data_IF_905985727867
#
_entry.id   IF_905985727867
#
_cell.length_a   1.000
_cell.length_b   1.000
_cell.length_c   1.000
_cell.angle_alpha   90.00
_cell.angle_beta   90.00
_cell.angle_gamma   90.00
#
_symmetry.space_group_name_H-M   'P 1'
#
loop_
_entity.id
_entity.type
_entity.pdbx_description
1 polymer ?
#
# COMPACT_ATOMS: atom_id res chain seq x y z
N UNK A 1 14.48 13.97 4.56
CA UNK A 1 14.63 13.07 4.68
C UNK A 1 13.95 12.54 6.38
N UNK A 2 12.80 12.26 6.27
CA UNK A 2 11.71 12.37 7.63
C UNK A 2 12.10 10.62 7.86
N UNK A 3 13.30 10.12 8.59
CA UNK A 3 13.09 8.67 9.70
C UNK A 3 11.73 8.78 10.48
N UNK A 4 11.17 7.41 10.36
CA UNK A 4 10.45 6.88 11.56
C UNK A 4 10.43 8.27 12.92
N UNK A 5 10.10 8.72 13.07
CA UNK A 5 10.66 9.24 14.82
C UNK A 5 10.44 8.15 15.93
N UNK A 6 11.15 8.46 16.96
CA UNK A 6 10.80 7.53 18.11
C UNK A 6 8.94 7.25 18.03
N UNK A 7 8.07 7.91 17.69
CA UNK A 7 6.85 7.53 18.02
C UNK A 7 6.26 6.65 17.11
N UNK A 8 6.99 6.90 15.88
CA UNK A 8 6.14 5.71 14.72
C UNK A 8 6.96 4.52 15.11
N UNK A 9 8.41 4.54 15.65
CA UNK A 9 8.94 3.15 15.75
C UNK A 9 7.86 1.93 17.09
N UNK A 10 7.40 3.10 17.84
CA UNK A 10 6.13 2.85 18.97
C UNK A 10 4.94 2.33 18.62
N UNK A 11 4.58 2.87 17.15
CA UNK A 11 3.15 2.40 16.97
C UNK A 11 3.56 1.22 15.86
N UNK A 12 4.54 0.63 15.06
CA UNK A 12 5.02 -0.34 14.71
C UNK A 12 5.00 -1.65 15.29
N UNK A 13 5.71 -1.42 17.06
CA UNK A 13 5.87 -2.32 18.19
C UNK A 13 4.52 -2.52 18.81
N UNK A 14 3.49 -1.39 18.96
CA UNK A 14 1.85 -1.16 19.27
C UNK A 14 1.50 -2.18 18.58
N UNK A 15 1.65 -2.36 16.97
CA UNK A 15 1.13 -3.01 16.31
C UNK A 15 1.45 -4.04 16.38
N UNK A 16 2.07 -5.10 16.71
CA UNK A 16 2.81 -6.16 16.74
C UNK A 16 3.88 -6.55 15.78
N UNK A 17 4.35 -5.48 15.03
CA UNK A 17 5.05 -5.33 13.89
C UNK A 17 6.71 -5.15 14.58
N UNK A 18 7.41 -7.00 14.49
CA UNK A 18 8.87 -6.49 14.78
C UNK A 18 9.55 -6.11 14.26
N UNK A 19 10.16 -5.07 14.72
CA UNK A 19 10.36 -4.00 14.07
C UNK A 19 12.29 -4.81 14.26
N UNK A 20 13.07 -5.48 13.35
CA UNK A 20 13.54 -6.21 13.62
C UNK A 20 14.94 -5.27 13.51
N UNK A 21 16.15 -5.49 14.39
CA UNK A 21 16.86 -4.56 14.93
C UNK A 21 17.54 -3.83 13.43
N UNK A 22 18.07 -2.59 13.78
CA UNK A 22 19.33 -2.19 12.69
C UNK A 22 19.94 -2.96 12.13
N UNK A 23 19.46 -3.26 10.24
CA UNK A 23 20.31 -4.09 9.66
C UNK A 23 20.71 -2.76 9.22
N UNK A 24 22.64 -3.19 9.49
CA UNK A 24 23.70 -2.77 9.19
C UNK A 24 23.43 -1.56 7.71
N UNK A 25 24.01 -0.90 7.82
CA UNK A 25 24.67 0.02 6.48
C UNK A 25 24.48 -0.45 5.15
N UNK A 26 23.58 -0.90 4.71
CA UNK A 26 23.50 -1.16 3.32
C UNK A 26 23.80 0.00 2.16
N UNK A 27 24.97 -0.36 1.93
CA UNK A 27 25.67 0.45 0.88
C UNK A 27 24.64 0.89 0.09
N UNK A 28 24.19 2.09 0.12
CA UNK A 28 23.16 2.89 -0.95
C UNK A 28 23.81 2.15 -2.56
N UNK A 29 23.96 1.52 -2.98
CA UNK A 29 24.39 2.08 -4.13
C UNK A 29 23.23 2.73 -5.11
N UNK A 30 23.59 3.99 -5.48
CA UNK A 30 22.86 5.17 -5.90
C UNK A 30 22.09 4.55 -6.76
N UNK A 31 20.60 4.54 -6.45
CA UNK A 31 19.64 4.41 -7.32
C UNK A 31 19.57 5.20 -8.57
N UNK A 32 19.75 4.55 -9.67
CA UNK A 32 19.49 5.30 -11.15
C UNK A 32 18.50 5.74 -11.03
N UNK A 33 18.20 7.15 -11.60
CA UNK A 33 16.91 7.78 -12.07
C UNK A 33 16.04 7.47 -12.36
N UNK A 34 15.94 6.54 -13.36
CA UNK A 34 15.25 5.64 -13.70
C UNK A 34 13.67 4.75 -12.86
N UNK A 35 14.06 4.22 -11.73
CA UNK A 35 13.07 3.60 -10.89
C UNK A 35 12.14 4.54 -10.38
N UNK A 36 11.14 5.36 -10.97
CA UNK A 36 10.55 6.14 -11.22
C UNK A 36 7.98 5.03 -10.46
N UNK A 37 8.47 5.13 -9.19
CA UNK A 37 6.75 5.15 -9.10
C UNK A 37 6.43 3.41 -9.41
N UNK A 38 6.32 2.35 -8.30
CA UNK A 38 6.45 1.11 -8.86
C UNK A 38 5.17 0.97 -8.64
N UNK A 39 4.42 1.44 -7.57
CA UNK A 39 2.81 1.31 -6.61
C UNK A 39 2.14 2.18 -6.64
N UNK A 40 1.19 1.64 -7.66
CA UNK A 40 -0.07 2.73 -7.99
C UNK A 40 -1.02 2.25 -6.18
N UNK A 41 -1.26 3.71 -5.84
CA UNK A 41 -2.28 3.23 -4.55
C UNK A 41 -3.34 4.06 -4.51
N UNK A 42 -4.60 3.20 -4.58
CA UNK A 42 -6.23 3.77 -4.83
C UNK A 42 -6.60 3.90 -3.49
N UNK A 43 -7.02 5.04 -3.13
CA UNK A 43 -7.80 5.00 -1.90
C UNK A 43 -9.04 6.07 -1.56
N UNK A 44 -10.38 5.76 -0.82
CA UNK A 44 -11.26 6.65 -0.88
C UNK A 44 -11.13 7.73 -0.20
N UNK A 45 -10.09 7.91 0.67
CA UNK A 45 -10.01 8.74 2.47
C UNK A 45 -8.61 9.14 2.12
N UNK A 46 -8.49 10.61 2.85
CA UNK A 46 -7.81 11.24 3.05
C UNK A 46 -6.52 11.18 3.89
N UNK A 47 -5.48 10.63 2.91
CA UNK A 47 -4.49 10.24 3.64
C UNK A 47 -3.11 11.21 4.62
N UNK A 48 -4.12 11.82 5.09
CA UNK A 48 -3.59 12.87 5.87
C UNK A 48 -3.90 12.85 7.69
N UNK A 49 -2.92 13.33 8.81
CA UNK A 49 -2.87 12.88 9.84
C UNK A 49 -2.46 11.73 10.11
N UNK A 50 -3.19 11.03 11.32
CA UNK A 50 -3.00 9.89 11.61
C UNK A 50 -3.34 8.55 10.66
N UNK A 51 -3.91 8.85 9.55
CA UNK A 51 -4.45 7.68 8.55
C UNK A 51 -3.35 7.31 7.96
N UNK A 52 -2.43 9.03 7.53
CA UNK A 52 -1.47 9.35 6.45
C UNK A 52 -0.38 8.80 7.31
N UNK A 53 -0.07 8.99 8.70
CA UNK A 53 1.05 8.84 9.45
C UNK A 53 1.15 6.51 9.39
N UNK A 54 0.24 6.15 9.67
CA UNK A 54 0.03 4.74 9.62
C UNK A 54 0.15 4.05 8.54
N UNK A 55 -0.38 5.05 6.62
CA UNK A 55 -0.13 4.30 6.02
C UNK A 55 1.31 4.39 5.95
N UNK A 56 2.36 5.63 6.21
CA UNK A 56 3.67 5.96 6.38
C UNK A 56 4.04 4.85 6.69
N UNK A 57 3.58 4.32 7.88
CA UNK A 57 4.43 3.01 8.90
C UNK A 57 4.16 1.40 8.33
N UNK A 58 2.92 1.19 7.56
CA UNK A 58 2.71 -0.02 6.40
C UNK A 58 3.80 0.34 5.63
N UNK A 59 4.36 1.39 4.55
CA UNK A 59 4.87 1.11 3.48
C UNK A 59 5.99 0.79 4.11
N UNK A 60 6.55 1.73 5.32
CA UNK A 60 8.28 1.79 5.60
C UNK A 60 8.58 0.44 6.12
N UNK A 61 7.42 -0.28 6.47
CA UNK A 61 7.69 -1.93 6.94
C UNK A 61 7.81 -2.77 5.92
N UNK A 62 7.46 -2.47 4.38
CA UNK A 62 7.81 -3.08 3.52
C UNK A 62 8.60 -2.63 2.79
N UNK A 63 9.26 -1.39 3.09
CA UNK A 63 10.60 -0.87 2.54
C UNK A 63 10.09 -0.24 1.64
N UNK A 64 8.63 0.66 1.60
CA UNK A 64 8.71 1.73 0.11
C UNK A 64 8.69 2.87 1.22
N UNK A 65 8.67 3.99 0.36
CA UNK A 65 8.49 5.50 0.43
C UNK A 65 7.11 6.12 0.02
N UNK A 66 6.16 6.66 0.51
CA UNK A 66 5.01 7.21 0.01
C UNK A 66 5.44 8.25 -1.29
N UNK A 67 6.63 8.97 -0.61
CA UNK A 67 7.09 9.98 -2.14
C UNK A 67 8.15 9.73 -2.99
N UNK A 68 8.43 8.29 -3.25
CA UNK A 68 9.63 7.84 -3.58
C UNK A 68 9.03 6.80 -4.47
N UNK A 69 8.21 5.94 -4.15
CA UNK A 69 7.92 4.56 -4.56
C UNK A 69 6.42 4.52 -4.67
N UNK A 70 5.73 5.79 -4.35
CA UNK A 70 4.21 5.48 -4.47
C UNK A 70 3.67 6.62 -5.30
N UNK A 71 2.31 6.27 -6.10
CA UNK A 71 1.73 7.39 -6.76
C UNK A 71 0.47 7.21 -5.90
N UNK A 72 -0.55 8.04 -5.20
CA UNK A 72 -1.85 8.19 -4.99
C UNK A 72 -2.20 8.55 -5.74
N UNK A 73 -3.83 7.61 -6.19
CA UNK A 73 -5.09 8.21 -6.47
C UNK A 73 -6.28 8.28 -5.56
N UNK A 74 -6.50 9.31 -5.23
CA UNK A 74 -7.63 9.79 -4.62
C UNK A 74 -8.82 9.06 -5.75
N UNK A 75 -9.90 8.49 -5.36
CA UNK A 75 -11.01 8.26 -6.22
C UNK A 75 -12.36 9.02 -5.31
N UNK A 76 -12.69 10.29 -6.74
CA UNK A 76 -13.76 10.79 -6.43
C UNK A 76 -15.03 9.71 -6.72
N UNK A 77 -16.12 9.57 -6.12
CA UNK A 77 -17.25 8.44 -6.35
C UNK A 77 -17.87 8.08 -7.61
N UNK A 78 -17.36 9.00 -8.66
CA UNK A 78 -17.63 8.44 -10.13
C UNK A 78 -16.49 7.62 -10.86
N UNK A 79 -16.83 6.59 -10.91
CA UNK A 79 -15.99 5.36 -11.81
C UNK A 79 -15.61 5.63 -12.81
N UNK A 80 -14.93 6.98 -12.84
CA UNK A 80 -14.80 7.39 -14.09
C UNK A 80 -13.45 7.65 -14.81
N UNK A 81 -11.93 7.28 -13.63
CA UNK A 81 -10.60 7.88 -14.13
C UNK A 81 -10.17 6.42 -14.15
N UNK A 82 -10.12 5.56 -14.20
CA UNK A 82 -9.37 4.71 -14.16
C UNK A 82 -8.66 4.16 -15.31
N UNK A 83 -9.60 4.66 -16.50
CA UNK A 83 -9.20 5.04 -18.00
C UNK A 83 -7.93 5.31 -18.45
N UNK A 84 -7.43 6.74 -17.28
CA UNK A 84 -6.29 7.49 -17.55
C UNK A 84 -5.56 7.04 -16.48
N UNK A 85 -5.13 5.79 -15.85
CA UNK A 85 -3.85 5.37 -15.50
C UNK A 85 -2.63 5.73 -16.28
N UNK A 86 -2.26 6.54 -15.95
CA UNK A 86 -1.51 7.82 -17.43
C UNK A 86 0.19 6.79 -17.41
N UNK A 87 0.72 6.07 -16.06
CA UNK A 87 1.55 6.02 -15.92
C UNK A 87 2.62 4.16 -15.78
N UNK A 88 1.30 3.50 -15.86
CA UNK A 88 0.87 1.98 -16.07
C UNK A 88 2.24 1.31 -15.11
N UNK A 89 1.07 1.62 -13.65
CA UNK A 89 2.42 1.22 -12.92
C UNK A 89 2.72 -0.33 -12.91
N UNK A 90 3.70 -0.83 -11.86
CA UNK A 90 3.93 -2.34 -12.17
C UNK A 90 2.52 -2.93 -11.20
N UNK A 91 2.58 -2.19 -9.86
CA UNK A 91 1.55 -2.94 -9.07
C UNK A 91 0.37 -2.11 -8.62
N UNK A 92 -0.66 -2.82 -8.98
CA UNK A 92 -1.59 -1.17 -7.70
C UNK A 92 -1.93 -2.18 -6.50
N UNK A 93 -2.59 -1.32 -5.26
CA UNK A 93 -2.59 -1.59 -3.71
C UNK A 93 -4.01 -0.87 -3.97
N UNK A 94 -5.47 -1.37 -3.32
CA UNK A 94 -6.72 -0.56 -2.58
C UNK A 94 -7.10 -0.46 -1.92
N UNK A 95 -6.92 -0.03 -1.04
CA UNK A 95 -7.66 0.91 0.35
C UNK A 95 -8.88 0.76 0.70
N UNK A 96 -9.28 -0.24 1.13
CA UNK A 96 -10.57 -0.40 1.81
C UNK A 96 -11.45 -0.93 0.73
N UNK A 97 -13.15 -1.10 1.02
CA UNK A 97 -13.75 -1.97 -0.01
C UNK A 97 -14.79 -0.84 -1.31
N UNK A 98 -14.60 0.08 -0.89
CA UNK A 98 -15.34 1.22 -1.73
C UNK A 98 -14.07 1.19 -3.35
N UNK A 99 -12.45 1.36 -2.94
CA UNK A 99 -11.93 1.03 -3.86
C UNK A 99 -11.54 -0.50 -4.75
N UNK A 100 -11.88 -1.18 -3.65
CA UNK A 100 -12.01 -3.15 -4.43
C UNK A 100 -12.96 -3.08 -5.22
N UNK A 101 -14.39 -2.50 -4.78
CA UNK A 101 -15.58 -2.25 -5.56
C UNK A 101 -15.57 -1.86 -7.16
N UNK A 102 -14.74 -0.44 -7.02
CA UNK A 102 -14.83 0.47 -7.98
C UNK A 102 -13.56 0.10 -9.06
N UNK A 103 -12.67 -0.82 -8.67
CA UNK A 103 -11.50 -1.63 -9.40
C UNK A 103 -12.23 -2.76 -10.23
N UNK A 104 -12.54 -3.63 -9.30
CA UNK A 104 -12.66 -5.05 -9.91
C UNK A 104 -14.39 -5.44 -10.17
N UNK A 105 -15.52 -3.59 -9.80
CA UNK A 105 -16.66 -4.26 -10.57
C UNK A 105 -17.16 -5.14 -9.90
N UNK A 106 -17.06 -5.30 -8.56
CA UNK A 106 -17.65 -6.82 -7.49
C UNK A 106 -18.25 -6.59 -6.59
N UNK A 107 -19.48 -6.95 -6.49
CA UNK A 107 -19.85 -7.29 -5.05
C UNK A 107 -19.94 -7.66 -4.03
N UNK A 108 -18.68 -8.44 -4.14
CA UNK A 108 -17.80 -9.33 -3.13
C UNK A 108 -17.38 -8.81 -1.58
N UNK A 109 -17.77 -9.22 -0.58
CA UNK A 109 -17.16 -8.67 0.69
C UNK A 109 -15.77 -8.81 0.74
N UNK A 110 -15.07 -7.54 1.27
CA UNK A 110 -13.65 -7.09 1.67
C UNK A 110 -12.98 -8.10 2.05
N UNK A 111 -13.32 -9.05 2.99
CA UNK A 111 -12.70 -10.08 3.58
C UNK A 111 -12.42 -11.33 2.45
N UNK A 112 -13.23 -11.41 0.88
CA UNK A 112 -13.19 -12.53 -0.21
C UNK A 112 -12.14 -12.31 -1.14
N UNK A 113 -12.21 -10.55 -0.99
CA UNK A 113 -11.14 -9.65 -2.01
C UNK A 113 -9.84 -9.96 -1.52
N UNK A 114 -9.34 -10.14 -0.49
CA UNK A 114 -8.16 -9.82 -0.03
C UNK A 114 -7.50 -10.87 0.29
N UNK A 115 -5.92 -10.72 0.13
CA UNK A 115 -5.18 -11.63 0.73
C UNK A 115 -4.65 -12.82 -0.86
N UNK A 116 -5.11 -12.16 -1.50
CA UNK A 116 -4.29 -12.59 -2.85
C UNK A 116 -4.36 -11.70 -3.69
N UNK A 117 -3.66 -11.96 -5.29
CA UNK A 117 -3.70 -11.05 -6.43
C UNK A 117 -4.80 -10.91 -7.46
N UNK A 118 -5.35 -10.05 -7.72
CA UNK A 118 -6.11 -9.85 -8.56
C UNK A 118 -5.05 -9.57 -9.94
N UNK A 119 -6.04 -9.53 -11.21
CA UNK A 119 -5.84 -8.78 -12.15
C UNK A 119 -6.42 -7.97 -12.72
N UNK A 120 -5.66 -6.22 -12.83
CA UNK A 120 -6.54 -5.18 -13.40
C UNK A 120 -6.64 -5.36 -15.04
N UNK A 121 -7.58 -3.91 -15.68
CA UNK A 121 -7.57 -3.80 -16.77
C UNK A 121 -6.60 -4.95 -17.71
N UNK A 122 -6.72 -4.85 -19.31
CA UNK A 122 -6.01 -4.86 -20.38
C UNK A 122 -4.72 -5.73 -20.17
N UNK A 123 -3.83 -5.11 -19.48
CA UNK A 123 -2.55 -4.76 -19.44
C UNK A 123 -2.10 -6.40 -18.04
N UNK A 124 -3.51 -6.66 -17.57
CA UNK A 124 -2.87 -7.92 -15.99
C UNK A 124 -2.28 -7.40 -15.44
N UNK A 125 -2.39 -6.00 -14.84
CA UNK A 125 -1.55 -5.21 -13.88
C UNK A 125 -1.85 -5.86 -12.93
N UNK A 126 -0.66 -6.29 -11.60
CA UNK A 126 -1.26 -7.25 -10.22
C UNK A 126 -1.84 -6.12 -9.33
N UNK A 127 -3.27 -6.70 -9.40
CA UNK A 127 -4.16 -5.77 -8.17
C UNK A 127 -3.81 -6.62 -6.78
N UNK A 128 -3.62 -5.48 -5.97
CA UNK A 128 -4.01 -6.36 -4.39
C UNK A 128 -5.10 -5.06 -3.56
N UNK A 129 -5.72 -5.83 -2.21
CA UNK A 129 -6.53 -5.30 -1.52
C UNK A 129 -6.31 -5.10 -0.47
N UNK A 130 -6.10 -4.25 0.16
CA UNK A 130 -6.54 -4.20 2.04
C UNK A 130 -7.39 -3.43 2.80
N UNK A 131 -7.18 -3.35 4.05
CA UNK A 131 -7.63 -2.95 4.86
C UNK A 131 -7.40 -1.41 4.62
N UNK A 132 -9.02 -0.23 4.77
CA UNK A 132 -8.00 1.15 5.03
C UNK A 132 -7.58 2.09 5.88
N UNK A 133 -6.21 2.34 6.01
CA UNK A 133 -5.99 2.75 7.30
C UNK A 133 -6.70 3.12 8.46
N UNK A 134 -7.94 4.21 8.22
CA UNK A 134 -8.63 4.92 8.74
C UNK A 134 -9.24 3.52 9.39
N UNK A 135 -10.07 2.53 9.04
CA UNK A 135 -10.80 1.31 9.88
C UNK A 135 -9.33 0.91 10.56
N UNK A 136 -8.04 0.45 10.71
CA UNK A 136 -7.53 0.18 11.07
C UNK A 136 -6.89 0.70 12.31
N UNK A 137 -7.24 1.99 12.47
CA UNK A 137 -7.74 3.19 13.50
C UNK A 137 -8.37 2.60 14.64
N UNK A 138 -9.73 2.22 14.14
CA UNK A 138 -10.80 1.86 14.99
C UNK A 138 -10.67 0.15 15.65
N UNK A 139 -10.04 -0.23 14.30
CA UNK A 139 -9.79 -1.90 14.88
C UNK A 139 -8.81 -2.25 14.54
N UNK A 140 -7.92 -2.17 15.89
CA UNK A 140 -6.50 -1.89 15.36
C UNK A 140 -5.97 -3.81 15.46
N UNK A 141 -6.64 -4.91 16.09
CA UNK A 141 -6.77 -5.90 16.00
C UNK A 141 -6.29 -6.67 14.51
N UNK A 142 -7.17 -5.65 13.44
CA UNK A 142 -7.26 -5.81 12.28
C UNK A 142 -6.36 -6.02 11.13
N UNK A 143 -4.95 -5.58 11.77
CA UNK A 143 -3.47 -4.89 10.93
C UNK A 143 -2.91 -5.87 11.04
N UNK A 144 -3.10 -7.61 11.47
CA UNK A 144 -2.66 -8.62 11.23
C UNK A 144 -2.85 -8.90 10.13
N UNK A 145 -4.52 -9.00 9.52
CA UNK A 145 -4.40 -8.98 8.05
C UNK A 145 -4.32 -7.48 7.31
N UNK A 146 -3.95 -6.65 7.37
CA UNK A 146 -3.29 -5.42 6.63
C UNK A 146 -1.75 -6.26 6.49
N UNK A 147 -1.18 -6.55 7.49
CA UNK A 147 0.22 -6.98 7.11
C UNK A 147 0.26 -8.05 6.70
N UNK A 148 -0.58 -9.25 6.59
CA UNK A 148 -0.46 -10.34 5.25
C UNK A 148 -0.80 -9.27 3.98
N UNK A 149 -1.38 -9.06 3.85
CA UNK A 149 -1.69 -8.02 2.63
C UNK A 149 -0.73 -7.32 1.90
N UNK A 150 0.19 -6.30 2.78
CA UNK A 150 1.13 -6.55 2.44
C UNK A 150 2.85 -6.98 2.27
N UNK A 151 2.92 -8.33 2.57
CA UNK A 151 3.56 -9.41 3.26
C UNK A 151 3.09 -9.83 0.98
N UNK A 152 2.21 -10.12 0.71
CA UNK A 152 1.90 -10.27 -0.57
C UNK A 152 2.26 -9.81 -1.60
N UNK A 153 2.04 -8.04 -1.22
CA UNK A 153 2.28 -7.04 -2.38
C UNK A 153 3.92 -7.03 -2.31
N UNK A 154 4.63 -7.12 -1.28
CA UNK A 154 6.43 -7.17 -1.27
C UNK A 154 6.60 -8.15 -2.08
N UNK A 155 6.31 -9.10 -2.14
CA UNK A 155 6.96 -10.48 -3.02
C UNK A 155 6.51 -9.94 -3.92
N UNK A 156 5.37 -9.65 -4.63
CA UNK A 156 5.05 -9.17 -6.19
C UNK A 156 6.19 -8.60 -6.62
N UNK A 157 6.41 -6.81 -6.14
CA UNK A 157 6.89 -6.07 -5.85
C UNK A 157 8.41 -6.31 -6.04
N UNK A 158 8.84 -7.60 -5.70
CA UNK A 158 10.29 -8.42 -5.85
C UNK A 158 10.51 -8.69 -7.00
N UNK A 159 9.83 -9.44 -6.95
CA UNK A 159 9.58 -10.87 -8.37
C UNK A 159 9.74 -9.58 -9.51
N UNK A 160 9.28 -8.24 -9.67
CA UNK A 160 9.32 -7.78 -10.62
C UNK A 160 10.61 -6.85 -10.72
N UNK A 161 11.93 -6.97 -9.62
CA UNK A 161 12.90 -5.77 -9.80
C UNK A 161 14.08 -6.05 -9.95
#
# INVERSE_FOLDING_TARGET
>A
MSRLDARGYRLLDEMGICVWQRRERVEHKEASPERSERLLIVTDEPLRGPTGELLDAMLAAIGLSRYRDVSIMEIDSTQAKFATLADNPAVMLALGHACAQALLQSEQALDALRGHRHDWGENNIPLYITLAPSYLLHEPEQKALAWQDLLALQQALRAMA
#
